data_IF_620776439367
#
_entry.id   IF_620776439367
#
_cell.length_a   1.000
_cell.length_b   1.000
_cell.length_c   1.000
_cell.angle_alpha   90.00
_cell.angle_beta   90.00
_cell.angle_gamma   90.00
#
_symmetry.space_group_name_H-M   'P 1'
#
loop_
_entity.id
_entity.type
_entity.pdbx_description
1 polymer ?
#
# COMPACT_ATOMS: atom_id res chain seq x y z
N UNK A 1 47.08 -20.89 9.01
CA UNK A 1 47.61 -20.05 7.95
C UNK A 1 47.19 -21.64 6.64
N UNK A 2 46.57 -20.25 6.09
CA UNK A 2 47.64 -19.53 4.42
C UNK A 2 46.53 -18.56 4.03
N UNK A 3 46.36 -17.34 4.29
CA UNK A 3 47.05 -16.55 3.70
C UNK A 3 46.71 -15.98 2.07
N UNK A 4 46.27 -14.23 1.90
CA UNK A 4 46.13 -13.73 0.69
C UNK A 4 47.20 -13.42 0.17
N UNK A 5 47.67 -13.14 -0.79
CA UNK A 5 48.13 -11.83 -1.66
C UNK A 5 47.99 -11.69 -3.22
N UNK A 6 46.61 -10.38 -3.08
CA UNK A 6 46.53 -9.80 -4.42
C UNK A 6 46.93 -7.82 -4.34
N UNK A 7 48.06 -7.67 -3.41
CA UNK A 7 48.39 -6.48 -3.43
C UNK A 7 49.43 -5.37 -4.75
N UNK A 8 48.74 -4.69 -4.85
CA UNK A 8 49.71 -3.84 -5.44
C UNK A 8 50.34 -3.68 -7.09
N UNK A 9 50.08 -2.90 -8.23
CA UNK A 9 50.59 -2.66 -9.22
C UNK A 9 50.14 -1.74 -9.88
N UNK A 10 50.79 -0.36 -9.99
CA UNK A 10 50.79 0.87 -11.23
C UNK A 10 49.07 1.70 -11.11
N UNK A 11 49.05 2.68 -10.81
CA UNK A 11 49.80 4.21 -10.20
C UNK A 11 50.09 4.51 -11.66
N UNK A 12 49.09 5.79 -12.39
CA UNK A 12 50.04 6.78 -13.07
C UNK A 12 48.84 7.43 -14.05
N UNK A 13 48.51 8.68 -13.95
CA UNK A 13 47.85 9.74 -14.88
C UNK A 13 46.75 9.66 -16.26
N UNK A 14 46.06 9.83 -16.22
CA UNK A 14 45.45 11.18 -17.32
C UNK A 14 44.83 11.74 -16.92
N UNK A 15 44.50 12.67 -16.40
CA UNK A 15 44.01 14.29 -16.70
C UNK A 15 43.02 14.12 -17.90
N UNK A 16 41.76 14.15 -17.98
CA UNK A 16 40.83 15.31 -19.13
C UNK A 16 39.39 15.11 -18.48
N UNK A 17 39.29 16.28 -18.48
CA UNK A 17 37.54 17.15 -18.98
C UNK A 17 36.08 16.48 -18.32
N UNK A 18 35.85 17.12 -17.20
CA UNK A 18 34.56 17.35 -16.68
C UNK A 18 33.82 17.70 -18.35
N UNK A 19 32.95 16.91 -18.71
CA UNK A 19 31.73 17.01 -19.24
C UNK A 19 30.29 16.91 -18.78
N UNK A 20 29.86 17.78 -17.71
CA UNK A 20 28.14 18.52 -17.25
C UNK A 20 27.51 18.30 -18.56
N UNK A 21 27.31 17.27 -19.12
CA UNK A 21 25.97 17.36 -20.20
C UNK A 21 24.55 17.70 -18.83
N UNK A 22 24.49 19.34 -19.55
CA UNK A 22 23.47 20.20 -19.20
C UNK A 22 21.90 19.57 -20.06
N UNK A 23 21.23 19.25 -19.85
CA UNK A 23 19.70 19.17 -20.52
C UNK A 23 19.49 20.17 -21.64
N UNK A 24 18.92 20.48 -22.90
CA UNK A 24 18.32 21.35 -23.28
C UNK A 24 17.33 22.20 -22.43
N UNK A 25 17.41 23.86 -22.37
CA UNK A 25 16.62 24.57 -22.25
C UNK A 25 15.45 24.86 -22.78
N UNK A 26 14.50 25.21 -22.13
CA UNK A 26 13.37 25.23 -23.13
C UNK A 26 13.59 26.99 -23.58
N UNK A 27 13.01 27.57 -24.85
CA UNK A 27 13.20 28.72 -25.12
C UNK A 27 12.38 29.53 -24.25
N UNK A 28 13.38 30.67 -23.18
CA UNK A 28 12.50 31.86 -22.60
C UNK A 28 12.01 32.35 -23.38
N UNK A 29 10.96 32.49 -23.48
CA UNK A 29 9.82 33.30 -24.17
C UNK A 29 10.35 34.21 -23.07
N UNK A 30 11.11 35.65 -23.95
CA UNK A 30 11.10 36.82 -23.50
C UNK A 30 9.79 37.40 -23.60
N UNK A 31 9.02 37.75 -22.59
CA UNK A 31 7.67 38.22 -22.50
C UNK A 31 8.68 40.20 -22.26
N UNK A 32 8.95 40.24 -23.70
CA UNK A 32 8.97 41.52 -23.52
C UNK A 32 7.71 42.79 -23.22
N UNK A 33 7.42 44.00 -22.99
CA UNK A 33 6.11 44.28 -22.70
C UNK A 33 6.17 45.12 -24.34
N UNK A 34 5.23 44.33 -25.08
CA UNK A 34 4.97 44.52 -26.39
C UNK A 34 3.39 46.16 -25.85
N UNK A 35 4.40 47.04 -25.49
CA UNK A 35 3.14 48.30 -25.58
C UNK A 35 2.59 48.70 -26.71
N UNK A 36 1.73 47.64 -27.41
CA UNK A 36 1.04 48.52 -28.62
C UNK A 36 -0.19 48.34 -28.15
N UNK A 37 -1.01 49.66 -28.32
CA UNK A 37 -2.24 50.09 -27.83
C UNK A 37 -3.46 49.26 -28.30
N UNK A 38 -3.89 48.24 -26.74
CA UNK A 38 -4.91 47.66 -27.61
C UNK A 38 -5.96 49.21 -26.51
N UNK A 39 -7.24 49.10 -27.03
CA UNK A 39 -7.86 49.95 -26.62
C UNK A 39 -8.64 49.85 -25.05
N UNK A 40 -8.47 51.01 -24.48
CA UNK A 40 -9.08 50.97 -23.09
C UNK A 40 -10.65 50.42 -23.11
N UNK A 41 -10.68 49.05 -23.48
CA UNK A 41 -12.06 48.63 -22.94
C UNK A 41 -11.59 48.20 -21.53
N UNK A 42 -13.29 48.34 -20.08
CA UNK A 42 -12.93 47.72 -19.16
C UNK A 42 -12.48 45.38 -18.72
N UNK A 43 -12.04 45.60 -17.91
CA UNK A 43 -11.67 44.05 -18.26
C UNK A 43 -12.93 43.31 -18.14
N UNK A 44 -12.85 42.63 -19.61
CA UNK A 44 -14.33 41.64 -19.19
C UNK A 44 -14.32 40.45 -17.90
N UNK A 45 -15.02 41.15 -17.34
CA UNK A 45 -15.79 40.66 -16.21
C UNK A 45 -16.48 38.85 -16.76
N UNK A 46 -15.96 37.84 -16.86
CA UNK A 46 -16.50 36.92 -16.73
C UNK A 46 -16.63 36.27 -15.72
N UNK A 47 -18.15 36.38 -14.92
CA UNK A 47 -18.61 35.46 -14.22
C UNK A 47 -18.80 34.03 -14.96
N UNK A 48 -17.61 33.44 -13.89
CA UNK A 48 -17.12 32.27 -13.90
C UNK A 48 -18.97 31.51 -12.42
N UNK A 49 -19.61 30.36 -13.51
CA UNK A 49 -20.25 30.06 -12.56
C UNK A 49 -19.04 29.27 -10.85
N UNK A 50 -19.48 29.60 -9.82
CA UNK A 50 -18.87 29.14 -9.07
C UNK A 50 -18.20 27.53 -8.68
N UNK A 51 -17.18 27.21 -8.75
CA UNK A 51 -16.14 25.99 -9.18
C UNK A 51 -17.26 24.77 -8.33
N UNK A 52 -17.88 24.05 -9.50
CA UNK A 52 -18.37 22.85 -8.41
C UNK A 52 -17.31 21.88 -7.68
N UNK A 53 -17.67 22.11 -6.25
CA UNK A 53 -16.76 21.39 -5.21
C UNK A 53 -16.96 19.91 -5.45
N UNK A 54 -16.06 19.49 -5.99
CA UNK A 54 -16.05 18.27 -6.70
C UNK A 54 -15.09 17.18 -5.26
N UNK A 55 -15.36 17.49 -4.01
CA UNK A 55 -15.23 17.05 -3.04
C UNK A 55 -15.98 15.70 -3.04
N UNK A 56 -15.34 14.56 -4.15
CA UNK A 56 -15.91 13.42 -4.38
C UNK A 56 -16.04 12.86 -2.62
N UNK A 57 -17.23 12.37 -2.29
CA UNK A 57 -17.47 12.03 -0.75
C UNK A 57 -16.30 11.13 -0.42
N UNK A 58 -15.15 10.82 0.19
CA UNK A 58 -14.78 9.84 0.18
C UNK A 58 -15.02 9.00 0.97
N UNK A 59 -15.06 7.43 0.88
CA UNK A 59 -16.15 6.72 1.48
C UNK A 59 -15.79 6.74 3.32
N UNK A 60 -17.14 6.33 4.10
CA UNK A 60 -16.80 6.46 5.10
C UNK A 60 -15.99 5.42 6.03
N UNK A 61 -15.28 5.70 6.91
CA UNK A 61 -13.67 5.65 7.39
C UNK A 61 -14.45 3.73 8.02
N UNK A 62 -15.51 4.26 8.62
CA UNK A 62 -16.25 3.02 9.69
C UNK A 62 -17.09 2.47 8.74
N UNK A 63 -18.34 1.44 9.30
CA UNK A 63 -19.27 0.83 9.58
C UNK A 63 -20.21 1.88 10.44
N UNK A 64 -21.20 1.43 10.34
CA UNK A 64 -22.46 2.28 11.48
C UNK A 64 -22.25 1.46 12.76
N UNK A 65 -21.27 0.30 12.79
CA UNK A 65 -21.09 -0.63 14.11
C UNK A 65 -19.88 -0.11 14.91
N UNK A 66 -19.20 0.89 13.94
CA UNK A 66 -17.74 1.75 14.74
C UNK A 66 -16.82 0.59 13.85
N UNK A 67 -16.55 -0.19 13.45
CA UNK A 67 -15.65 -1.20 12.86
C UNK A 67 -15.29 -0.55 11.69
N UNK A 68 -14.01 -0.96 11.95
CA UNK A 68 -13.06 -0.48 10.46
C UNK A 68 -13.47 -0.69 8.97
N UNK A 69 -13.47 -0.25 7.55
CA UNK A 69 -13.92 -0.93 6.63
C UNK A 69 -12.74 -0.54 5.84
N UNK A 70 -13.00 -1.83 5.09
CA UNK A 70 -11.86 -2.44 4.29
C UNK A 70 -11.09 -0.95 3.18
N UNK A 71 -12.26 -0.37 2.50
CA UNK A 71 -11.76 0.48 1.65
C UNK A 71 -11.75 1.68 2.27
N UNK A 72 -12.17 2.13 3.42
CA UNK A 72 -11.91 2.89 4.09
C UNK A 72 -9.88 3.12 4.55
N UNK A 73 -9.54 1.80 5.31
CA UNK A 73 -8.67 1.84 5.85
C UNK A 73 -7.64 1.65 4.55
N UNK A 74 -7.84 1.11 3.48
CA UNK A 74 -7.04 1.15 2.47
C UNK A 74 -7.07 2.70 1.42
N UNK A 75 -7.93 3.71 1.77
CA UNK A 75 -7.77 4.80 0.84
C UNK A 75 -6.82 5.77 2.00
N UNK A 76 -7.21 5.49 3.95
CA UNK A 76 -6.16 6.28 4.27
C UNK A 76 -5.52 5.40 5.27
N UNK A 77 -4.31 4.66 4.38
CA UNK A 77 -3.45 4.00 4.86
C UNK A 77 -2.32 4.43 5.88
N UNK A 78 -2.16 5.39 5.61
CA UNK A 78 -0.81 6.37 6.21
C UNK A 78 -0.86 6.25 7.18
N UNK A 79 -2.25 7.02 8.13
CA UNK A 79 -2.94 7.24 9.32
C UNK A 79 -2.80 5.78 9.86
N UNK A 80 -2.87 4.77 9.34
CA UNK A 80 -3.23 3.13 10.57
C UNK A 80 -1.80 2.53 10.15
N UNK A 81 -0.93 2.37 9.46
CA UNK A 81 0.01 1.73 9.81
C UNK A 81 0.59 1.70 11.06
N UNK A 82 1.00 0.37 11.55
CA UNK A 82 1.78 -0.09 12.82
C UNK A 82 0.52 0.09 13.70
N UNK A 83 -0.61 0.10 13.52
CA UNK A 83 -1.23 -0.07 14.31
C UNK A 83 -2.71 -1.24 14.93
N UNK A 84 -2.92 -1.73 15.98
CA UNK A 84 -3.83 -2.65 15.70
C UNK A 84 -4.78 -2.38 15.52
N UNK A 85 -5.76 -2.85 14.21
CA UNK A 85 -6.68 -2.39 14.29
C UNK A 85 -8.29 -3.54 14.05
N UNK A 86 -9.52 -3.47 14.16
CA UNK A 86 -10.41 -4.63 13.84
C UNK A 86 -10.99 -3.79 12.47
N UNK A 87 -10.82 -4.75 11.54
CA UNK A 87 -11.78 -4.60 10.26
C UNK A 87 -12.54 -5.53 10.17
N UNK A 88 -13.84 -4.97 9.62
CA UNK A 88 -14.92 -5.93 9.32
C UNK A 88 -15.07 -5.80 7.61
N UNK A 89 -15.01 -7.21 7.21
CA UNK A 89 -14.55 -7.50 5.71
C UNK A 89 -15.58 -9.08 5.58
N UNK A 90 -15.88 -8.71 4.05
CA UNK A 90 -16.05 -10.31 3.45
C UNK A 90 -14.74 -10.67 2.27
N UNK A 91 -14.40 -12.18 2.61
CA UNK A 91 -13.49 -12.66 2.53
C UNK A 91 -13.41 -13.46 1.10
N UNK A 92 -13.01 -12.80 0.03
CA UNK A 92 -13.00 -12.47 -1.28
C UNK A 92 -12.87 -13.95 -1.88
N UNK A 93 -11.46 -14.45 -1.42
CA UNK A 93 -9.89 -14.86 -1.94
C UNK A 93 -9.47 -15.64 -1.05
N UNK A 94 -8.71 -16.92 -1.37
CA UNK A 94 -8.00 -17.60 -0.45
C UNK A 94 -6.98 -17.78 -1.41
N UNK A 95 -5.84 -17.96 -0.88
CA UNK A 95 -4.86 -18.24 -1.73
C UNK A 95 -4.34 -19.45 -1.21
N UNK A 96 -4.48 -20.80 -2.87
CA UNK A 96 -3.93 -21.99 -2.40
C UNK A 96 -2.72 -22.31 -2.96
N UNK A 97 -1.83 -22.84 -2.77
CA UNK A 97 -0.90 -23.20 -3.64
C UNK A 97 -1.03 -24.65 -4.33
N UNK A 98 -0.80 -24.15 -6.07
CA UNK A 98 -0.87 -25.17 -6.68
C UNK A 98 -0.27 -26.23 -6.49
N UNK A 99 -0.27 -27.35 -7.17
CA UNK A 99 0.11 -29.11 -6.59
C UNK A 99 1.88 -29.09 -7.59
N UNK A 100 2.43 -28.26 -8.25
CA UNK A 100 3.14 -28.51 -9.03
C UNK A 100 4.34 -27.47 -8.95
N UNK A 101 4.03 -26.40 -7.53
CA UNK A 101 5.01 -25.48 -7.26
C UNK A 101 6.01 -26.10 -6.12
N UNK A 102 6.73 -25.98 -6.27
CA UNK A 102 8.46 -27.00 -5.29
C UNK A 102 8.55 -25.54 -4.05
N UNK A 103 7.68 -24.59 -3.99
CA UNK A 103 7.92 -23.43 -3.24
C UNK A 103 6.40 -22.99 -2.72
N UNK A 104 5.83 -23.25 -1.89
CA UNK A 104 4.25 -22.16 -1.98
C UNK A 104 4.58 -20.77 -0.62
N UNK A 105 4.17 -20.03 -1.33
CA UNK A 105 3.97 -19.04 -0.51
C UNK A 105 3.35 -19.24 1.08
N UNK A 106 3.29 -18.29 2.03
CA UNK A 106 2.45 -18.50 3.08
C UNK A 106 0.99 -18.51 3.10
N UNK A 107 0.32 -18.85 3.46
CA UNK A 107 -1.06 -18.65 3.88
C UNK A 107 -1.84 -17.15 3.94
N UNK A 108 -2.20 -16.82 2.75
CA UNK A 108 -3.25 -15.51 2.72
C UNK A 108 -4.30 -15.53 2.03
N UNK A 109 -4.80 -14.44 2.27
CA UNK A 109 -6.51 -13.96 2.15
C UNK A 109 -6.59 -12.75 1.49
N UNK A 110 -7.76 -12.50 0.92
CA UNK A 110 -7.88 -11.35 0.58
C UNK A 110 -9.32 -10.80 1.12
N UNK A 111 -9.50 -9.66 1.64
CA UNK A 111 -10.63 -9.34 2.43
C UNK A 111 -11.26 -7.87 1.50
N UNK A 112 -12.28 -7.54 1.68
CA UNK A 112 -13.32 -6.41 0.95
C UNK A 112 -14.63 -6.30 1.69
N UNK A 113 -14.95 -5.15 1.49
CA UNK A 113 -16.06 -4.75 1.98
C UNK A 113 -17.42 -5.04 1.47
N UNK A 114 -17.16 -5.33 0.33
CA UNK A 114 -18.40 -6.62 -0.72
C UNK A 114 -18.24 -7.87 -1.41
N UNK A 115 -18.99 -8.85 -1.09
CA UNK A 115 -19.17 -10.01 -1.49
C UNK A 115 -18.51 -10.17 -3.49
N UNK A 116 -18.79 -8.95 -3.80
CA UNK A 116 -18.19 -8.86 -5.35
C UNK A 116 -16.71 -8.86 -5.65
N UNK A 117 -16.07 -8.38 -4.31
CA UNK A 117 -14.47 -8.21 -4.08
C UNK A 117 -14.02 -6.77 -5.22
N UNK A 118 -14.29 -5.57 -4.66
CA UNK A 118 -14.62 -4.15 -5.55
C UNK A 118 -12.82 -3.70 -5.67
N UNK A 119 -12.68 -2.58 -5.93
CA UNK A 119 -11.60 -2.71 -6.25
C UNK A 119 -10.57 -2.19 -4.98
N UNK A 120 -10.67 -2.32 -4.24
CA UNK A 120 -9.97 -2.23 -3.00
C UNK A 120 -10.17 -3.67 -2.41
N UNK A 121 -9.03 -4.27 -1.82
CA UNK A 121 -8.72 -5.59 -1.22
C UNK A 121 -7.66 -5.27 -0.62
N UNK A 122 -7.87 -5.78 0.94
CA UNK A 122 -6.65 -6.14 2.02
C UNK A 122 -6.12 -7.50 1.88
N UNK A 123 -4.83 -7.31 2.07
CA UNK A 123 -4.03 -8.53 1.80
C UNK A 123 -4.06 -8.98 3.63
N UNK A 124 -5.02 -10.05 4.18
CA UNK A 124 -4.94 -11.10 5.73
C UNK A 124 -3.60 -12.15 4.81
N UNK A 125 -2.89 -11.70 6.03
CA UNK A 125 -1.44 -12.82 6.50
C UNK A 125 -0.93 -13.29 7.53
N UNK A 126 -0.57 -14.53 7.96
CA UNK A 126 0.27 -14.93 9.25
C UNK A 126 -0.95 -15.58 9.84
N UNK A 127 -1.89 -16.12 8.48
CA UNK A 127 -2.82 -17.47 8.98
C UNK A 127 -2.14 -18.86 9.30
N UNK A 128 -2.25 -19.47 10.29
CA UNK A 128 -2.22 -20.83 10.76
C UNK A 128 -3.08 -21.78 9.49
N UNK A 129 -2.46 -22.95 9.36
CA UNK A 129 -3.49 -24.15 8.21
C UNK A 129 -4.85 -24.12 9.11
N UNK A 130 -4.66 -24.40 9.88
CA UNK A 130 -6.39 -24.45 10.84
C UNK A 130 -7.07 -23.41 10.97
N UNK A 131 -6.83 -22.10 10.51
CA UNK A 131 -7.32 -20.87 9.97
C UNK A 131 -8.01 -20.63 9.07
N UNK A 132 -6.96 -21.07 7.61
CA UNK A 132 -7.31 -20.93 6.25
C UNK A 132 -8.07 -21.71 6.09
N UNK A 133 -8.01 -23.17 6.50
CA UNK A 133 -8.87 -24.24 6.35
C UNK A 133 -10.35 -23.78 6.63
N UNK A 134 -10.30 -22.93 8.20
CA UNK A 134 -12.04 -22.47 8.31
C UNK A 134 -12.67 -21.32 7.89
N UNK A 135 -11.66 -20.61 7.35
CA UNK A 135 -12.05 -19.08 6.14
C UNK A 135 -12.86 -19.73 5.41
N UNK A 136 -13.87 -19.13 5.59
CA UNK A 136 -14.72 -19.43 4.21
C UNK A 136 -15.02 -18.15 3.21
N UNK A 137 -14.52 -18.50 2.01
CA UNK A 137 -14.94 -17.42 1.16
C UNK A 137 -16.58 -16.94 0.64
N UNK A 138 -16.39 -15.64 0.72
CA UNK A 138 -17.89 -15.30 0.49
C UNK A 138 -18.77 -15.07 1.86
N UNK A 139 -18.04 -15.33 2.60
CA UNK A 139 -18.50 -15.32 4.20
C UNK A 139 -18.06 -13.87 4.89
N UNK A 140 -18.55 -13.03 6.17
CA UNK A 140 -18.07 -11.80 6.30
C UNK A 140 -18.06 -11.90 7.75
N UNK A 141 -16.24 -11.12 8.06
CA UNK A 141 -15.16 -11.88 9.39
C UNK A 141 -14.99 -10.37 9.76
N UNK A 142 -15.19 -10.42 11.17
CA UNK A 142 -14.48 -9.68 12.27
C UNK A 142 -13.05 -9.68 12.60
N UNK A 143 -12.39 -9.29 11.46
CA UNK A 143 -10.78 -9.49 12.27
C UNK A 143 -10.25 -8.81 12.47
N UNK A 144 -9.56 -8.73 13.80
CA UNK A 144 -8.54 -8.17 14.38
C UNK A 144 -7.03 -8.54 13.84
N UNK A 145 -5.97 -7.38 13.88
CA UNK A 145 -4.84 -7.49 13.37
C UNK A 145 -3.91 -6.35 13.64
N UNK A 146 -2.74 -6.02 12.75
CA UNK A 146 -1.64 -5.37 12.84
C UNK A 146 -1.70 -5.21 11.79
N UNK A 147 -1.71 -3.54 11.52
CA UNK A 147 -2.10 -2.83 9.79
C UNK A 147 -0.80 -2.95 9.53
N UNK A 148 0.11 -3.51 8.84
CA UNK A 148 1.53 -2.80 8.60
C UNK A 148 1.65 -2.91 7.07
N UNK A 149 2.83 -2.55 6.05
CA UNK A 149 3.52 -2.53 4.73
C UNK A 149 4.12 -3.68 4.79
N UNK A 150 4.80 -4.31 6.24
CA UNK A 150 5.67 -5.69 5.66
C UNK A 150 5.48 -6.54 6.67
N UNK A 151 5.58 -8.08 6.98
CA UNK A 151 5.78 -8.72 7.81
C UNK A 151 7.03 -9.35 7.88
N UNK A 152 7.26 -9.92 9.35
CA UNK A 152 8.56 -10.95 9.62
C UNK A 152 8.63 -11.98 8.31
N UNK A 153 7.88 -12.45 7.91
CA UNK A 153 7.99 -13.75 7.09
C UNK A 153 8.01 -13.25 5.75
N UNK A 154 8.12 -11.79 5.33
CA UNK A 154 9.02 -11.41 4.15
C UNK A 154 7.56 -11.22 3.04
N UNK A 155 6.50 -10.53 3.41
CA UNK A 155 4.79 -10.22 2.39
C UNK A 155 5.55 -9.13 2.72
N UNK A 156 4.92 -7.70 1.26
CA UNK A 156 5.16 -6.86 1.64
C UNK A 156 4.13 -5.88 0.45
N UNK A 157 3.20 -5.33 1.00
CA UNK A 157 2.24 -4.92 0.06
C UNK A 157 1.87 -3.66 0.20
N UNK A 158 2.07 -2.83 -1.24
CA UNK A 158 1.92 -1.45 -1.47
C UNK A 158 0.89 -0.80 -0.33
N UNK A 159 -0.53 -1.44 -0.96
CA UNK A 159 -1.62 -1.12 -0.22
C UNK A 159 -2.17 -1.28 1.62
N UNK A 160 -1.12 -2.04 2.21
CA UNK A 160 -0.86 -2.84 3.52
C UNK A 160 -1.41 -4.02 3.33
N UNK A 161 -1.15 -4.43 4.37
CA UNK A 161 -1.14 -5.98 4.79
C UNK A 161 -2.19 -5.84 6.17
N UNK A 162 -2.91 -6.73 6.83
CA UNK A 162 -3.51 -7.10 7.88
C UNK A 162 -2.52 -8.60 8.76
N UNK A 163 -1.86 -8.03 9.44
CA UNK A 163 -1.13 -9.45 10.58
C UNK A 163 -2.12 -10.03 11.14
N UNK A 164 -2.55 -11.04 10.85
CA UNK A 164 -3.64 -11.89 11.45
C UNK A 164 -3.70 -12.04 12.86
N UNK A 165 -4.48 -11.55 14.39
CA UNK A 165 -4.74 -11.94 15.51
C UNK A 165 -5.64 -12.42 16.05
N UNK A 166 -6.88 -12.10 15.64
CA UNK A 166 -8.04 -13.05 16.32
C UNK A 166 -9.23 -12.88 14.90
N UNK A 167 -10.07 -13.42 15.04
CA UNK A 167 -10.96 -13.12 14.39
C UNK A 167 -12.42 -13.54 14.92
N UNK A 168 -13.57 -12.88 15.13
CA UNK A 168 -15.30 -13.28 15.68
C UNK A 168 -15.75 -13.57 14.55
N UNK A 169 -16.68 -15.44 15.11
CA UNK A 169 -17.51 -15.92 13.92
C UNK A 169 -16.36 -16.99 13.38
N UNK A 170 -15.48 -17.62 13.95
CA UNK A 170 -14.39 -18.47 13.36
C UNK A 170 -14.02 -19.48 15.40
N UNK A 171 -14.95 -20.20 15.07
CA UNK A 171 -14.63 -21.23 15.89
C UNK A 171 -13.38 -22.42 16.06
N UNK A 172 -12.49 -21.36 16.05
CA UNK A 172 -10.74 -22.01 15.92
C UNK A 172 -10.88 -22.95 17.13
N UNK A 173 -10.39 -24.09 16.94
CA UNK A 173 -9.70 -24.48 17.89
C UNK A 173 -8.39 -24.03 18.54
N UNK A 174 -8.32 -23.14 19.56
CA UNK A 174 -6.76 -22.50 19.60
C UNK A 174 -5.39 -23.51 19.41
N UNK A 175 -4.49 -23.65 18.47
CA UNK A 175 -3.23 -23.74 18.70
C UNK A 175 -2.85 -22.99 20.17
N UNK A 176 -1.89 -23.39 20.93
CA UNK A 176 -1.41 -23.13 21.88
C UNK A 176 -0.57 -22.03 21.41
N UNK A 177 -0.17 -21.15 21.24
CA UNK A 177 0.68 -19.80 20.45
C UNK A 177 0.97 -19.09 21.92
N UNK A 178 1.37 -19.73 23.16
CA UNK A 178 2.05 -19.40 23.58
C UNK A 178 3.75 -19.58 23.78
N UNK A 179 4.67 -18.91 23.01
CA UNK A 179 6.01 -19.03 23.49
C UNK A 179 6.80 -17.72 22.87
N UNK A 180 7.12 -16.83 23.48
CA UNK A 180 8.43 -16.04 23.43
C UNK A 180 8.66 -15.64 22.04
N UNK A 181 8.66 -14.30 21.81
CA UNK A 181 9.40 -13.02 21.33
C UNK A 181 10.35 -12.62 22.73
N UNK A 182 11.51 -13.63 23.22
CA UNK A 182 12.08 -12.58 23.71
C UNK A 182 13.66 -12.93 23.27
N UNK A 183 14.67 -11.81 22.83
CA UNK A 183 15.76 -11.92 23.34
C UNK A 183 15.93 -10.70 22.85
#
# INVERSE_FOLDING_TARGET
>A
MTENPFLKAICVLVLSSMVACDPPQPPRISIEPQNTAAANLPPARVDLPAAVKLEGTLPPETHADGKMRVDGLVTRREKYFEQKIVVRGVLVDKYECPEDATRCQHHHAYLADTPAGGDKKLLLVGLSDSVNEALVAGTEYVVTGNFAKRTDDGFVASMGLLVFESAEGLEIKEDPKGSKRGR
#
